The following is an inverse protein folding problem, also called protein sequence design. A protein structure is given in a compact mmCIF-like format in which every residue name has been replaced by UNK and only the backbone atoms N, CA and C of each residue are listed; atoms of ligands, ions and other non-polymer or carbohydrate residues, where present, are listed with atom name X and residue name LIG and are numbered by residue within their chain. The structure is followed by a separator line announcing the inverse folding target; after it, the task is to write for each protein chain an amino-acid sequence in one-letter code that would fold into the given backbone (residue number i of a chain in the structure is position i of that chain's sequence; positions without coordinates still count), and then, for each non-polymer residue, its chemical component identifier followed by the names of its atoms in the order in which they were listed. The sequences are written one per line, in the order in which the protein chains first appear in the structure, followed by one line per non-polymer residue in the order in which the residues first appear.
data_IF_863716556440
#
_entry.id   IF_863716556440
#
_cell.length_a   1.000
_cell.length_b   1.000
_cell.length_c   1.000
_cell.angle_alpha   90.00
_cell.angle_beta   90.00
_cell.angle_gamma   90.00
#
_symmetry.space_group_name_H-M   'P 1'
#
loop_
_entity.id
_entity.type
_entity.pdbx_description
1 polymer ?
#
# COMPACT_ATOMS: atom_id res chain seq x y z
N UNK A 1 9.29 1.12 -18.11
CA UNK A 1 8.08 2.13 -17.52
C UNK A 1 7.79 1.86 -16.07
N UNK A 2 7.35 2.89 -15.73
CA UNK A 2 6.68 2.68 -14.07
C UNK A 2 5.38 1.86 -14.09
N UNK A 3 5.30 1.30 -13.44
CA UNK A 3 4.00 0.29 -12.85
C UNK A 3 3.41 0.43 -11.61
N UNK A 4 4.16 2.06 -10.70
CA UNK A 4 3.67 2.52 -9.60
C UNK A 4 2.87 3.56 -10.21
N UNK A 5 1.75 4.08 -9.50
CA UNK A 5 0.93 4.99 -9.23
C UNK A 5 1.15 6.75 -8.24
N UNK A 6 1.50 7.27 -8.84
CA UNK A 6 1.74 8.71 -7.87
C UNK A 6 0.41 9.30 -7.42
N UNK A 7 0.00 9.33 -6.36
CA UNK A 7 -1.34 9.64 -5.99
C UNK A 7 -0.99 11.03 -4.90
N UNK A 8 -1.54 11.88 -5.84
CA UNK A 8 -1.92 13.16 -4.90
C UNK A 8 -2.77 13.06 -3.35
N UNK A 9 -2.76 13.99 -2.43
CA UNK A 9 -3.79 14.50 -1.41
C UNK A 9 -5.33 14.70 -1.60
N UNK A 10 -5.42 14.85 -3.17
CA UNK A 10 -6.75 14.55 -3.34
C UNK A 10 -7.31 13.49 -3.89
N UNK A 11 -6.42 13.06 -4.55
CA UNK A 11 -6.69 11.79 -5.14
C UNK A 11 -7.12 10.67 -4.30
N UNK A 12 -6.14 10.86 -3.11
CA UNK A 12 -6.12 9.37 -2.11
C UNK A 12 -6.98 8.50 -1.91
N UNK A 13 -8.21 9.48 -1.27
CA UNK A 13 -9.52 9.00 -0.85
C UNK A 13 -9.98 8.21 -2.23
N UNK A 14 -10.25 8.79 -3.37
CA UNK A 14 -11.15 8.01 -4.72
C UNK A 14 -9.88 6.64 -5.06
N UNK A 15 -8.09 6.85 -5.28
CA UNK A 15 -8.14 5.74 -5.92
C UNK A 15 -7.19 4.77 -4.94
N UNK A 16 -7.43 5.14 -3.47
CA UNK A 16 -6.77 4.59 -2.38
C UNK A 16 -7.97 3.74 -1.71
N UNK A 17 -8.47 4.98 -1.32
CA UNK A 17 -9.25 4.02 -0.05
C UNK A 17 -11.00 3.54 -1.02
N UNK A 18 -11.33 3.73 -1.95
CA UNK A 18 -12.15 3.48 -2.72
C UNK A 18 -11.56 2.33 -3.93
N UNK A 19 -10.57 1.79 -3.90
CA UNK A 19 -10.14 0.97 -4.73
C UNK A 19 -10.80 -0.22 -4.83
N UNK A 20 -10.98 -0.72 -6.19
CA UNK A 20 -11.54 -2.43 -5.58
C UNK A 20 -10.53 -3.41 -5.72
N UNK A 21 -9.02 -2.72 -5.59
CA UNK A 21 -7.79 -3.92 -5.93
C UNK A 21 -7.49 -3.57 -4.44
N UNK A 22 -6.70 -4.74 -3.48
CA UNK A 22 -5.47 -4.10 -2.82
C UNK A 22 -4.67 -3.31 -3.03
N UNK A 23 -4.17 -2.31 -2.06
CA UNK A 23 -3.33 -1.15 -2.54
C UNK A 23 -2.49 -0.98 -1.59
N UNK A 24 -1.08 -1.17 -1.75
CA UNK A 24 0.70 -0.47 -0.96
C UNK A 24 0.72 0.55 -1.39
N UNK A 25 0.32 1.26 -0.61
CA UNK A 25 0.82 2.50 -0.22
C UNK A 25 2.01 2.82 0.40
N UNK A 26 2.86 3.55 -0.46
CA UNK A 26 4.29 3.87 -0.14
C UNK A 26 4.51 5.37 0.08
N UNK A 27 4.68 5.84 1.52
CA UNK A 27 4.92 7.14 2.02
C UNK A 27 6.18 7.68 1.78
N UNK A 28 7.16 8.41 0.99
CA UNK A 28 7.88 8.32 1.18
C UNK A 28 8.71 10.28 0.91
N UNK A 29 9.93 10.22 0.49
CA UNK A 29 10.07 11.86 -0.09
C UNK A 29 11.40 11.70 -0.87
N UNK A 30 12.20 12.77 -1.85
CA UNK A 30 12.75 12.81 -2.96
C UNK A 30 14.48 12.51 -1.96
N UNK A 31 14.54 13.16 -0.90
CA UNK A 31 15.48 13.21 -0.26
C UNK A 31 16.38 12.34 0.57
N UNK A 32 14.95 11.13 0.55
CA UNK A 32 14.97 9.94 1.50
C UNK A 32 15.84 8.57 0.94
N UNK A 33 17.41 8.04 1.41
CA UNK A 33 17.65 7.28 0.71
C UNK A 33 16.95 5.91 0.57
N UNK A 34 16.46 5.33 2.30
CA UNK A 34 16.31 4.14 1.63
C UNK A 34 14.43 4.25 1.15
N UNK A 35 14.04 5.50 1.17
CA UNK A 35 13.25 5.07 0.26
C UNK A 35 13.17 5.26 -1.52
N UNK A 36 14.26 5.45 -1.72
CA UNK A 36 14.80 5.31 -3.01
C UNK A 36 15.37 3.90 -3.54
N UNK A 37 15.74 2.93 -2.52
CA UNK A 37 16.63 1.52 -2.47
C UNK A 37 15.11 0.91 -2.36
N UNK A 38 13.91 1.29 -2.15
CA UNK A 38 12.66 0.23 -1.84
C UNK A 38 12.29 0.65 -3.11
N UNK A 39 12.21 1.48 -3.98
CA UNK A 39 11.21 1.71 -5.10
C UNK A 39 11.62 0.69 -6.24
N UNK A 40 13.10 0.03 -6.46
CA UNK A 40 12.88 -1.06 -7.47
C UNK A 40 12.15 -2.59 -6.94
N UNK A 41 11.72 -2.34 -5.52
CA UNK A 41 11.77 -3.67 -5.21
C UNK A 41 10.03 -3.51 -5.37
N UNK A 42 9.36 -2.20 -4.99
CA UNK A 42 8.10 -2.24 -5.57
C UNK A 42 7.74 -2.50 -6.72
N UNK A 43 8.84 -1.94 -7.78
CA UNK A 43 8.20 -1.77 -9.20
C UNK A 43 8.54 -3.36 -9.69
N UNK A 44 9.08 -4.27 -9.05
CA UNK A 44 9.05 -5.47 -9.11
C UNK A 44 7.74 -6.40 -8.45
N UNK A 45 7.71 -5.93 -7.73
CA UNK A 45 6.32 -5.95 -6.60
C UNK A 45 5.06 -6.10 -7.95
N UNK A 46 5.26 -4.77 -8.25
CA UNK A 46 3.79 -4.55 -9.36
C UNK A 46 3.60 -5.61 -10.51
N UNK A 47 4.88 -4.98 -11.29
CA UNK A 47 4.71 -6.13 -12.51
C UNK A 47 4.55 -7.51 -12.21
N UNK A 48 5.17 -7.96 -11.29
CA UNK A 48 4.83 -9.31 -10.74
C UNK A 48 3.23 -10.01 -10.16
N UNK A 49 2.65 -9.03 -9.61
CA UNK A 49 0.99 -9.15 -9.59
C UNK A 49 0.56 -7.92 -9.99
N UNK A 50 0.27 -7.84 -11.73
CA UNK A 50 0.36 -6.86 -12.28
C UNK A 50 -2.01 -7.12 -11.83
N UNK A 51 -2.55 -6.52 -12.51
CA UNK A 51 -4.19 -6.73 -12.05
C UNK A 51 -4.07 -7.37 -10.69
N UNK A 52 -3.47 -7.51 -9.99
CA UNK A 52 -3.64 -7.95 -8.55
C UNK A 52 -3.77 -6.81 -7.56
N UNK A 53 -3.18 -6.13 -7.12
CA UNK A 53 -2.39 -5.00 -6.74
C UNK A 53 -1.97 -3.72 -7.22
N UNK A 54 -2.49 -2.50 -6.38
CA UNK A 54 -1.72 -1.47 -6.81
C UNK A 54 -0.80 -0.57 -5.92
N UNK A 55 0.39 -0.46 -6.51
CA UNK A 55 0.71 0.21 -5.66
C UNK A 55 1.13 1.78 -6.06
N UNK A 56 1.00 2.31 -5.04
CA UNK A 56 0.54 3.70 -4.98
C UNK A 56 1.23 4.37 -3.85
N UNK A 57 2.26 5.65 -4.84
CA UNK A 57 3.17 6.29 -3.94
C UNK A 57 2.56 7.81 -3.59
N UNK A 58 2.75 8.22 -2.68
CA UNK A 58 2.27 9.33 -1.86
C UNK A 58 3.65 9.92 -1.43
N UNK A 59 4.11 11.22 -2.36
CA UNK A 59 5.03 12.20 -1.80
C UNK A 59 5.03 12.89 -0.59
N UNK A 60 5.79 12.74 0.34
CA UNK A 60 5.22 13.80 1.83
C UNK A 60 5.44 14.57 1.70
N UNK A 61 6.77 15.45 1.07
CA UNK A 61 6.73 16.75 1.10
C UNK A 61 5.81 17.34 0.30
N UNK A 62 5.38 16.99 -1.02
CA UNK A 62 4.11 17.85 -1.39
C UNK A 62 2.79 17.76 -0.80
N UNK A 63 2.58 16.01 -0.63
CA UNK A 63 1.18 15.75 -0.11
C UNK A 63 1.16 14.91 1.37
N UNK A 64 1.19 15.96 2.33
CA UNK A 64 1.49 15.29 3.46
C UNK A 64 0.27 15.00 4.34
N UNK A 65 -0.99 15.26 4.10
CA UNK A 65 -2.14 14.93 4.27
C UNK A 65 -2.33 13.86 5.32
N UNK A 66 -2.41 12.64 4.37
CA UNK A 66 -3.05 11.07 4.55
C UNK A 66 -1.97 10.64 5.39
N UNK A 67 -0.44 11.01 4.92
CA UNK A 67 0.66 10.50 6.32
C UNK A 67 0.19 11.16 7.44
N UNK A 68 -0.10 12.34 7.74
CA UNK A 68 -0.69 12.68 9.11
C UNK A 68 -1.69 12.20 9.36
N UNK A 69 -2.80 12.42 8.94
CA UNK A 69 -4.10 11.03 9.13
C UNK A 69 -3.62 9.82 9.61
N UNK A 70 -2.54 9.14 9.02
CA UNK A 70 -1.96 7.79 9.69
C UNK A 70 -1.12 7.23 10.68
N UNK A 71 -1.16 9.08 10.80
CA UNK A 71 0.18 8.82 11.99
C UNK A 71 1.76 8.45 11.87
N UNK A 72 2.09 8.26 10.39
CA UNK A 72 3.30 7.98 9.79
C UNK A 72 4.07 8.99 10.62
N UNK A 73 4.99 8.35 10.92
CA UNK A 73 6.12 9.60 11.42
C UNK A 73 7.68 9.04 11.51
N UNK A 74 7.74 7.89 10.38
CA UNK A 74 9.36 7.60 9.80
C UNK A 74 8.62 7.34 7.87
N UNK A 75 9.99 7.47 7.43
CA UNK A 75 9.73 6.74 6.33
C UNK A 75 10.98 6.02 5.83
N UNK A 76 10.71 5.42 4.50
CA UNK A 76 9.71 4.98 4.13
C UNK A 76 7.96 4.31 5.00
N UNK A 77 7.26 4.64 4.83
CA UNK A 77 5.97 3.74 5.58
C UNK A 77 5.58 3.06 4.62
N UNK A 78 5.09 1.65 4.54
CA UNK A 78 4.41 1.30 3.68
C UNK A 78 3.21 0.99 4.53
N UNK A 79 1.81 1.16 3.98
CA UNK A 79 0.66 0.46 4.54
C UNK A 79 -0.49 -0.06 3.31
N UNK A 80 -0.37 -1.40 4.21
CA UNK A 80 -1.43 -2.32 2.78
C UNK A 80 -2.54 -2.52 3.54
N UNK A 81 -3.62 -1.74 2.42
CA UNK A 81 -5.01 -1.28 2.53
C UNK A 81 -5.76 -1.97 1.54
N UNK A 82 -6.47 -3.02 2.30
CA UNK A 82 -7.69 -3.36 1.06
C UNK A 82 -9.38 -2.87 1.64
N UNK A 83 -10.05 -2.71 0.80
CA UNK A 83 -11.45 -2.24 1.22
C UNK A 83 -11.53 -0.76 1.80
N UNK A 84 -10.40 -0.19 1.65
CA UNK A 84 -10.56 1.31 2.49
C UNK A 84 -10.24 1.07 4.06
N UNK A 85 -9.40 -0.39 4.14
CA UNK A 85 -9.05 -0.31 5.96
C UNK A 85 -7.55 -0.63 5.65
N UNK A 86 -6.75 -0.38 6.49
CA UNK A 86 -5.62 -0.80 6.88
C UNK A 86 -5.49 -2.08 7.60
N UNK A 87 -4.42 -3.05 6.44
CA UNK A 87 -4.96 -4.70 7.00
C UNK A 87 -3.46 -4.58 7.58
N UNK A 88 -2.36 -3.72 7.43
CA UNK A 88 -0.73 -3.84 7.82
C UNK A 88 -0.06 -3.08 7.03
N UNK A 89 1.08 -3.09 7.77
CA UNK A 89 1.96 -1.75 8.15
C UNK A 89 3.22 -1.97 7.81
N UNK A 90 4.49 -1.59 7.43
CA UNK A 90 6.06 -1.69 7.63
C UNK A 90 6.94 -0.19 7.83
N UNK A 91 7.46 -0.11 8.84
CA UNK A 91 8.26 1.43 8.65
C UNK A 91 9.45 0.41 8.32
N UNK A 92 10.34 1.62 7.45
CA UNK A 92 11.47 1.25 6.65
C UNK A 92 11.48 0.68 5.89
N UNK A 93 12.41 0.15 5.01
CA UNK A 93 12.42 -0.36 3.67
C UNK A 93 12.90 -2.14 3.76
N UNK A 94 13.63 -2.39 4.74
CA UNK A 94 13.83 -3.77 4.86
C UNK A 94 14.21 -4.60 3.74
N UNK A 95 14.28 -6.15 3.76
CA UNK A 95 15.17 -6.69 3.01
C UNK A 95 14.18 -6.57 1.73
N UNK A 96 14.44 -6.99 0.61
CA UNK A 96 13.02 -7.14 -0.13
C UNK A 96 12.51 -8.67 -0.54
N UNK A 97 13.27 -9.58 0.25
CA UNK A 97 12.21 -10.86 0.11
C UNK A 97 11.40 -10.89 1.35
N UNK A 98 11.61 -9.99 2.11
CA UNK A 98 10.92 -9.54 3.36
C UNK A 98 9.51 -9.49 2.81
N UNK A 99 9.91 -8.36 2.13
CA UNK A 99 8.91 -7.56 1.62
C UNK A 99 7.59 -8.14 0.67
N UNK A 100 8.41 -8.50 -0.14
CA UNK A 100 7.83 -9.70 -1.23
C UNK A 100 6.99 -10.53 -0.23
N UNK A 101 7.17 -11.17 0.68
CA UNK A 101 6.59 -12.40 1.62
C UNK A 101 5.64 -11.54 1.95
N UNK A 102 5.55 -10.69 2.35
CA UNK A 102 4.32 -9.42 3.37
C UNK A 102 3.56 -9.42 1.91
N UNK A 103 3.96 -8.70 0.83
CA UNK A 103 2.99 -8.90 0.00
C UNK A 103 2.07 -9.22 -0.54
N UNK A 104 2.54 -10.96 -0.09
CA UNK A 104 1.87 -12.03 -1.03
C UNK A 104 1.36 -12.50 0.29
N UNK A 105 1.06 -12.46 1.55
CA UNK A 105 0.50 -12.82 2.15
C UNK A 105 -0.61 -11.71 2.70
N UNK A 106 -0.48 -10.50 2.33
CA UNK A 106 -1.65 -9.52 2.28
C UNK A 106 -2.33 -9.63 1.36
N UNK A 107 -2.27 -10.02 0.18
CA UNK A 107 -3.06 -10.27 -1.30
C UNK A 107 -4.14 -11.48 -1.02
N UNK A 108 -3.58 -12.66 -0.23
CA UNK A 108 -3.57 -13.90 -0.20
C UNK A 108 -4.70 -13.53 1.11
N UNK A 109 -4.66 -12.95 2.22
CA UNK A 109 -5.68 -12.51 2.76
C UNK A 109 -6.92 -11.51 2.23
N UNK A 110 -6.36 -10.72 1.14
CA UNK A 110 -7.27 -9.93 0.86
C UNK A 110 -8.58 -11.19 0.16
N UNK A 111 -7.78 -12.22 -0.35
CA UNK A 111 -9.39 -12.55 -1.41
C UNK A 111 -9.65 -13.53 -0.78
N UNK A 112 -9.11 -13.63 0.74
CA UNK A 112 -10.16 -14.83 1.43
C UNK A 112 -10.85 -14.11 2.05
N UNK A 113 -10.77 -13.21 2.36
CA UNK A 113 -11.57 -11.92 2.94
C UNK A 113 -13.12 -11.78 2.18
N UNK A 114 -12.59 -11.70 1.24
CA UNK A 114 -13.64 -10.64 0.22
C UNK A 114 -14.90 -11.68 0.46
N UNK A 115 -15.06 -12.70 -0.05
CA UNK A 115 -15.72 -14.05 -0.36
C UNK A 115 -16.78 -14.14 1.61
N UNK A 116 -15.82 -13.85 2.09
CA UNK A 116 -16.39 -13.44 4.23
C UNK A 116 -17.71 -12.71 3.89
N UNK A 117 -17.14 -11.88 3.66
CA UNK A 117 -17.81 -10.68 3.34
C UNK A 117 -19.45 -10.82 3.47
N UNK A 118 -19.75 -11.43 2.32
CA UNK A 118 -21.55 -11.66 2.11
C UNK A 118 -22.08 -12.50 2.94
N UNK A 119 -21.26 -13.02 4.10
CA UNK A 119 -22.32 -13.90 4.95
C UNK A 119 -22.50 -12.64 6.05
N UNK A 120 -22.68 -12.27 5.90
CA UNK A 120 -22.70 -11.31 6.90
C UNK A 120 -22.60 -11.57 8.42
N UNK A 121 -22.59 -12.46 7.89
CA UNK A 121 -22.63 -11.52 8.45
C UNK A 121 -22.00 -11.58 9.32
N UNK A 122 -21.64 -11.79 9.36
CA UNK A 122 -21.05 -11.18 9.80
C UNK A 122 -20.93 -11.23 10.15
N UNK A 123 -20.96 -10.91 10.90
CA UNK A 123 -20.45 -10.55 11.52
C UNK A 123 -20.24 -10.82 12.16
N UNK A 124 -20.72 -11.00 12.24
CA UNK A 124 -20.65 -10.84 13.00
C UNK A 124 -19.96 -11.43 13.82
N UNK A 125 -19.89 -11.77 13.83
CA UNK A 125 -19.22 -11.71 14.11
C UNK A 125 -19.08 -11.96 14.37
#
# INVERSE_FOLDING_TARGET
MENLLHVTDAEFHEKVLESELPVVVDFWAPWCGPCRMITPVLEEVAKENEDKVVIAKVNTDENPEWAMNFGVQGIPTLLFISGGEVRDHQVGAGPAPALKSKVATFLNQAVIQEPVIESGNGKDQ
#
